data_IF_500915601583
#
_entry.id   IF_500915601583
#
_cell.length_a   1.000
_cell.length_b   1.000
_cell.length_c   1.000
_cell.angle_alpha   90.00
_cell.angle_beta   90.00
_cell.angle_gamma   90.00
#
_symmetry.space_group_name_H-M   'P 1'
#
loop_
_entity.id
_entity.type
_entity.pdbx_description
1 polymer ?
#
# COMPACT_ATOMS: atom_id res chain seq x y z
N UNK A 1 5.82 -5.71 -20.14
CA UNK A 1 5.59 -4.93 -18.95
C UNK A 1 7.38 -5.10 -18.20
N UNK A 2 8.05 -4.11 -18.30
CA UNK A 2 9.09 -4.19 -17.72
C UNK A 2 9.60 -4.08 -15.93
N UNK A 3 8.73 -3.28 -15.83
CA UNK A 3 8.54 -3.48 -13.92
C UNK A 3 8.62 -4.58 -12.68
N UNK A 4 8.55 -5.91 -13.63
CA UNK A 4 8.78 -7.26 -13.01
C UNK A 4 10.26 -7.57 -12.93
N UNK A 5 11.43 -7.19 -13.91
CA UNK A 5 12.31 -7.41 -14.14
C UNK A 5 13.09 -7.12 -12.92
N UNK A 6 13.33 -6.17 -12.11
CA UNK A 6 14.00 -6.11 -10.52
C UNK A 6 13.66 -6.83 -9.41
N UNK A 7 12.14 -7.18 -9.54
CA UNK A 7 11.69 -7.77 -8.45
C UNK A 7 12.35 -9.09 -8.19
N UNK A 8 13.21 -10.25 -8.73
CA UNK A 8 13.79 -11.44 -8.35
C UNK A 8 14.81 -11.04 -7.58
N UNK A 9 15.48 -9.57 -7.89
CA UNK A 9 16.65 -9.19 -7.07
C UNK A 9 16.18 -8.26 -5.90
N UNK A 10 15.39 -7.46 -5.59
CA UNK A 10 15.00 -7.06 -4.60
C UNK A 10 15.13 -8.01 -3.13
N UNK A 11 15.68 -7.15 -2.31
CA UNK A 11 15.90 -7.78 -1.09
C UNK A 11 14.37 -7.46 -0.36
N UNK A 12 14.18 -5.85 0.09
CA UNK A 12 13.46 -5.21 0.61
C UNK A 12 11.37 -4.82 0.01
N UNK A 13 11.03 -5.71 1.23
CA UNK A 13 9.58 -5.81 0.32
C UNK A 13 9.04 -4.75 0.60
N UNK A 14 9.00 -3.82 1.41
CA UNK A 14 8.99 -2.52 1.00
C UNK A 14 9.22 -1.90 -0.02
N UNK A 15 10.14 -1.96 -0.85
CA UNK A 15 10.25 -1.29 -2.48
C UNK A 15 9.88 -2.24 -3.22
N UNK A 16 9.48 -3.32 -3.41
CA UNK A 16 8.35 -4.40 -3.63
C UNK A 16 7.07 -4.11 -4.23
N UNK A 17 6.36 -3.54 -2.82
CA UNK A 17 5.47 -3.41 -2.38
C UNK A 17 4.93 -1.49 -3.41
N UNK A 18 5.64 -0.79 -3.37
CA UNK A 18 6.52 0.45 -3.72
C UNK A 18 6.13 0.58 -5.74
N UNK A 19 7.21 -0.32 -5.69
CA UNK A 19 7.70 -0.70 -7.38
C UNK A 19 6.16 -1.16 -8.29
N UNK A 20 5.29 -2.24 -7.40
CA UNK A 20 4.41 -2.74 -7.84
C UNK A 20 3.15 -1.64 -8.07
N UNK A 21 2.82 -1.12 -6.47
CA UNK A 21 1.80 -0.16 -6.54
C UNK A 21 1.80 1.34 -7.26
N UNK A 22 2.91 1.66 -7.93
CA UNK A 22 3.22 2.82 -8.82
C UNK A 22 2.90 2.14 -10.20
N UNK A 23 3.25 0.78 -10.70
CA UNK A 23 3.31 0.10 -12.00
C UNK A 23 2.24 -0.28 -11.94
N UNK A 24 1.27 -0.39 -11.08
CA UNK A 24 -0.32 -1.21 -11.62
C UNK A 24 -1.45 -0.85 -11.30
N UNK A 25 -1.26 0.48 -10.74
CA UNK A 25 -2.12 1.20 -10.01
C UNK A 25 -3.23 1.30 -10.47
N UNK A 26 -3.29 1.82 -12.24
CA UNK A 26 -4.33 2.49 -12.98
C UNK A 26 -5.11 0.83 -13.53
N UNK A 27 -4.83 -0.51 -12.89
CA UNK A 27 -5.76 -1.26 -13.68
C UNK A 27 -5.56 -2.40 -12.58
N UNK A 28 -5.64 -1.93 -11.22
CA UNK A 28 -5.84 -2.68 -10.13
C UNK A 28 -7.24 -3.12 -9.66
N UNK A 29 -8.34 -2.08 -10.77
CA UNK A 29 -9.78 -2.80 -10.33
C UNK A 29 -10.32 -3.65 -11.25
N UNK A 30 -9.75 -3.28 -12.39
CA UNK A 30 -10.04 -4.78 -13.90
C UNK A 30 -9.71 -6.21 -13.45
N UNK A 31 -10.52 -6.76 -13.11
CA UNK A 31 -10.69 -8.51 -13.05
C UNK A 31 -10.30 -9.15 -14.07
N UNK A 32 -10.54 -8.36 -15.36
CA UNK A 32 -10.61 -8.90 -17.39
C UNK A 32 -9.30 -9.13 -16.96
N UNK A 33 -8.48 -8.06 -16.81
CA UNK A 33 -7.40 -7.80 -17.18
C UNK A 33 -6.66 -8.55 -16.25
N UNK A 34 -6.78 -8.90 -14.83
CA UNK A 34 -6.05 -9.51 -14.05
C UNK A 34 -6.01 -10.72 -14.08
N UNK A 35 -6.99 -11.65 -14.96
CA UNK A 35 -7.25 -12.79 -15.21
C UNK A 35 -6.07 -13.03 -16.12
N UNK A 36 -6.10 -12.14 -17.26
CA UNK A 36 -5.23 -12.72 -18.37
C UNK A 36 -3.87 -11.99 -18.01
N UNK A 37 -3.65 -11.09 -17.38
CA UNK A 37 -2.45 -11.17 -16.84
C UNK A 37 -1.74 -12.16 -15.69
N UNK A 38 -2.31 -12.80 -14.72
CA UNK A 38 -2.08 -14.06 -14.73
C UNK A 38 -1.82 -15.12 -15.25
N UNK A 39 -2.84 -15.31 -16.21
CA UNK A 39 -2.45 -16.66 -17.33
C UNK A 39 -1.41 -16.34 -17.94
N UNK A 40 -1.22 -14.89 -17.85
CA UNK A 40 0.26 -14.92 -19.03
C UNK A 40 1.57 -15.33 -17.60
N UNK A 41 1.64 -14.76 -17.04
CA UNK A 41 2.80 -14.80 -16.30
C UNK A 41 2.80 -16.54 -15.33
N UNK A 42 1.62 -17.18 -15.26
CA UNK A 42 1.59 -18.64 -15.33
C UNK A 42 2.29 -19.47 -16.73
N UNK A 43 2.17 -18.80 -17.72
CA UNK A 43 2.37 -19.57 -18.89
C UNK A 43 3.96 -19.25 -19.39
N UNK A 44 4.55 -18.52 -18.45
CA UNK A 44 5.84 -17.88 -18.67
C UNK A 44 6.67 -18.65 -17.46
N UNK A 45 6.92 -19.61 -17.06
CA UNK A 45 7.69 -20.26 -16.18
C UNK A 45 9.10 -19.53 -15.73
N UNK A 46 9.28 -18.61 -14.63
CA UNK A 46 10.73 -17.53 -14.50
C UNK A 46 10.28 -17.12 -12.93
N UNK A 47 11.23 -16.93 -12.56
CA UNK A 47 12.07 -16.19 -11.71
C UNK A 47 11.16 -14.76 -11.31
N UNK A 48 11.36 -14.33 -12.71
CA UNK A 48 10.28 -13.15 -12.49
C UNK A 48 9.13 -13.10 -12.52
N UNK A 49 8.43 -14.09 -13.22
CA UNK A 49 7.10 -14.70 -13.10
C UNK A 49 6.55 -14.86 -11.75
N UNK A 50 7.33 -15.99 -11.11
CA UNK A 50 6.94 -15.89 -9.38
C UNK A 50 6.94 -14.38 -8.74
N UNK A 51 8.13 -13.75 -9.20
CA UNK A 51 8.27 -12.68 -8.25
C UNK A 51 7.27 -12.08 -8.37
N UNK A 52 6.75 -11.69 -9.61
CA UNK A 52 5.60 -10.81 -9.51
C UNK A 52 4.52 -11.37 -9.17
N UNK A 53 3.46 -13.01 -9.07
CA UNK A 53 2.71 -13.40 -8.73
C UNK A 53 2.79 -13.66 -7.44
N UNK A 54 3.74 -13.40 -6.68
CA UNK A 54 3.97 -13.81 -5.50
C UNK A 54 3.34 -12.13 -4.88
N UNK A 55 4.02 -11.36 -5.58
CA UNK A 55 3.36 -9.15 -5.18
C UNK A 55 2.53 -9.29 -5.78
N UNK A 56 1.54 -9.50 -6.64
CA UNK A 56 0.13 -9.71 -6.79
C UNK A 56 -0.94 -10.58 -5.95
N UNK A 57 -0.24 -12.10 -5.19
CA UNK A 57 -1.05 -12.67 -4.37
C UNK A 57 -1.13 -11.79 -2.72
N UNK A 58 0.27 -10.94 -3.05
CA UNK A 58 -0.28 -10.16 -1.83
C UNK A 58 -1.05 -8.54 -1.60
N UNK A 59 -1.08 -7.87 -2.55
CA UNK A 59 -1.11 -6.62 -3.00
C UNK A 59 -2.46 -6.78 -3.56
N UNK A 60 -3.13 -7.31 -4.02
CA UNK A 60 -4.82 -7.32 -5.27
C UNK A 60 -5.45 -7.23 -4.17
N UNK A 61 -6.89 -7.18 -4.19
CA UNK A 61 -8.00 -7.46 -3.68
C UNK A 61 -8.80 -8.40 -3.82
N UNK A 62 -9.41 -9.36 -3.17
CA UNK A 62 -10.68 -10.37 -3.53
C UNK A 62 -9.97 -11.23 -4.41
N UNK A 63 -10.73 -11.73 -5.87
CA UNK A 63 -10.43 -12.87 -7.00
C UNK A 63 -9.00 -12.92 -7.44
N UNK A 64 -8.57 -11.22 -7.86
CA UNK A 64 -7.03 -11.59 -8.27
C UNK A 64 -5.96 -12.05 -7.48
N UNK A 65 -6.29 -11.78 -6.14
CA UNK A 65 -5.00 -12.14 -5.12
C UNK A 65 -4.97 -13.88 -5.38
N UNK A 66 -5.94 -14.45 -5.56
CA UNK A 66 -6.23 -16.08 -5.36
C UNK A 66 -5.60 -16.45 -6.44
N UNK A 67 -5.90 -15.69 -7.72
CA UNK A 67 -5.47 -16.63 -8.56
C UNK A 67 -3.84 -16.38 -9.04
N UNK A 68 -3.59 -15.33 -8.28
CA UNK A 68 -2.04 -15.31 -8.25
C UNK A 68 -1.22 -16.04 -7.66
N UNK A 69 -1.88 -16.17 -6.37
CA UNK A 69 -1.85 -17.24 -5.05
C UNK A 69 -1.42 -18.77 -6.08
N UNK A 70 -2.56 -19.19 -6.58
CA UNK A 70 -2.49 -20.23 -7.16
C UNK A 70 -2.10 -20.89 -7.93
N UNK A 71 -1.52 -19.37 -9.22
CA UNK A 71 -0.67 -19.29 -10.32
C UNK A 71 0.81 -19.82 -9.77
N UNK A 72 1.18 -19.03 -8.60
CA UNK A 72 2.27 -19.17 -8.02
C UNK A 72 2.76 -20.27 -7.50
N UNK A 73 1.85 -21.19 -6.95
CA UNK A 73 2.41 -22.30 -6.06
C UNK A 73 1.76 -23.35 -7.43
N UNK A 74 1.56 -23.27 -8.19
CA UNK A 74 1.93 -24.26 -9.32
C UNK A 74 2.92 -24.19 -9.78
N UNK A 75 3.59 -22.93 -10.28
CA UNK A 75 4.82 -22.64 -11.04
C UNK A 75 6.01 -22.71 -9.99
N UNK A 76 6.69 -24.15 -10.60
CA UNK A 76 7.77 -24.52 -10.42
C UNK A 76 8.98 -23.72 -9.87
N UNK A 77 8.92 -22.75 -9.69
CA UNK A 77 9.93 -21.67 -9.63
C UNK A 77 10.49 -21.72 -8.38
N UNK A 78 11.79 -21.29 -8.24
CA UNK A 78 12.25 -20.11 -6.97
C UNK A 78 11.38 -19.01 -6.54
N UNK A 79 11.49 -19.66 -5.34
CA UNK A 79 10.45 -17.79 -4.37
C UNK A 79 11.58 -17.24 -4.10
N UNK A 80 10.51 -15.67 -4.02
CA UNK A 80 11.98 -14.69 -4.25
C UNK A 80 12.09 -14.18 -2.60
N UNK A 81 13.73 -13.66 -2.44
CA UNK A 81 14.21 -13.54 -1.22
C UNK A 81 12.88 -12.59 -0.41
N UNK A 82 12.07 -12.04 -0.76
CA UNK A 82 11.21 -11.61 0.14
C UNK A 82 9.91 -11.87 0.40
N UNK A 83 9.20 -11.76 1.57
CA UNK A 83 8.02 -12.19 1.66
C UNK A 83 7.07 -10.86 1.95
N UNK A 84 6.01 -10.37 1.66
CA UNK A 84 5.22 -9.71 1.34
C UNK A 84 4.02 -10.22 2.44
N UNK A 85 4.23 -11.15 3.31
CA UNK A 85 2.93 -11.74 4.14
C UNK A 85 3.21 -11.26 5.29
N UNK A 86 4.55 -11.09 5.66
CA UNK A 86 4.92 -11.21 7.33
C UNK A 86 4.71 -9.63 7.53
N UNK A 87 3.84 -8.58 6.91
CA UNK A 87 3.60 -7.30 7.27
C UNK A 87 2.85 -7.51 8.60
N UNK A 88 3.25 -6.91 9.84
CA UNK A 88 2.95 -6.24 11.03
C UNK A 88 2.54 -5.22 11.59
N UNK A 89 1.42 -4.73 11.87
CA UNK A 89 0.95 -3.59 12.56
C UNK A 89 1.89 -2.85 13.95
N UNK A 90 2.60 -1.82 13.79
CA UNK A 90 2.97 -1.22 14.76
C UNK A 90 1.82 -0.04 15.55
N UNK A 91 2.32 0.80 16.10
CA UNK A 91 1.70 2.02 16.54
C UNK A 91 0.91 3.38 15.64
N UNK A 92 -0.15 3.34 15.89
CA UNK A 92 -0.58 4.30 14.87
C UNK A 92 -0.70 6.12 15.42
N UNK A 93 -0.62 6.72 14.97
CA UNK A 93 -1.02 8.54 15.98
C UNK A 93 -2.01 8.76 14.71
N UNK A 94 -2.57 9.93 15.43
CA UNK A 94 -3.52 11.11 14.69
C UNK A 94 -3.03 12.17 15.16
N UNK A 95 -2.71 13.44 14.11
CA UNK A 95 -2.53 14.68 14.45
C UNK A 95 -3.92 15.83 13.79
N UNK A 96 -4.61 16.39 14.75
CA UNK A 96 -5.75 16.83 13.62
C UNK A 96 -5.22 18.26 14.23
N UNK A 97 -5.11 19.17 12.84
CA UNK A 97 -5.05 20.22 12.66
C UNK A 97 -6.01 20.87 11.64
N UNK A 98 -7.70 20.21 11.53
CA UNK A 98 -8.58 20.78 10.80
C UNK A 98 -9.24 22.00 11.14
N UNK A 99 -8.99 22.74 12.49
CA UNK A 99 -9.71 24.18 12.78
C UNK A 99 -8.07 24.81 11.81
N UNK A 100 -7.00 24.48 12.36
CA UNK A 100 -6.05 25.64 11.88
C UNK A 100 -5.74 25.67 10.63
N UNK A 101 -5.18 24.67 10.31
CA UNK A 101 -4.94 24.46 8.39
C UNK A 101 -5.42 23.39 7.51
N UNK A 102 -7.02 23.15 8.06
CA UNK A 102 -7.64 21.72 7.43
C UNK A 102 -7.62 20.88 7.06
N UNK A 103 -6.34 19.64 7.76
CA UNK A 103 -6.12 18.85 7.59
C UNK A 103 -6.22 17.88 8.65
N UNK A 104 -6.07 16.46 8.76
CA UNK A 104 -5.55 15.45 9.62
C UNK A 104 -4.36 15.02 9.01
N UNK A 105 -3.53 14.64 10.01
CA UNK A 105 -2.21 13.79 9.75
C UNK A 105 -2.79 12.59 10.60
N UNK A 106 -2.44 11.33 9.75
CA UNK A 106 -2.46 9.79 10.25
C UNK A 106 -0.62 9.26 9.81
N UNK A 107 -0.22 8.26 10.81
CA UNK A 107 0.64 8.05 10.81
C UNK A 107 0.81 7.02 11.38
N UNK A 108 1.23 5.81 10.59
CA UNK A 108 0.47 4.39 10.94
C UNK A 108 2.37 3.70 10.52
N UNK A 109 2.81 2.88 11.82
CA UNK A 109 3.80 2.35 11.58
C UNK A 109 3.58 0.77 10.97
N UNK A 110 4.40 -0.26 11.06
CA UNK A 110 4.10 -1.16 10.27
C UNK A 110 5.75 -1.96 10.30
N UNK A 111 6.45 -3.12 10.38
CA UNK A 111 7.20 -3.93 9.70
C UNK A 111 7.13 -5.22 9.23
N UNK A 112 8.35 -5.30 8.53
CA UNK A 112 8.29 -6.59 8.03
C UNK A 112 9.50 -7.44 8.80
N UNK A 113 10.54 -7.09 8.77
CA UNK A 113 11.71 -7.12 8.99
C UNK A 113 12.30 -5.91 10.12
N UNK A 114 12.32 -4.95 9.32
CA UNK A 114 12.57 -3.60 10.06
C UNK A 114 11.25 -2.77 10.05
N UNK A 115 11.48 -1.60 10.59
CA UNK A 115 9.78 -0.83 11.09
C UNK A 115 10.15 0.14 9.81
N UNK A 116 9.21 0.66 9.36
CA UNK A 116 8.54 1.59 8.55
C UNK A 116 7.24 2.45 8.59
N UNK A 117 7.21 3.65 8.19
CA UNK A 117 5.57 4.24 8.90
C UNK A 117 5.22 4.61 7.32
N UNK A 118 4.03 4.70 6.96
CA UNK A 118 3.15 4.97 6.36
C UNK A 118 2.17 6.95 6.56
N UNK A 119 2.67 7.88 6.50
CA UNK A 119 2.06 9.50 6.34
C UNK A 119 1.10 9.40 5.87
N UNK A 120 -0.61 10.16 5.96
CA UNK A 120 -1.15 10.18 5.44
C UNK A 120 -1.66 11.76 5.42
N UNK A 121 -1.70 12.86 4.27
CA UNK A 121 -2.47 14.04 5.50
C UNK A 121 -3.99 14.22 4.39
N UNK A 122 -4.70 14.14 5.14
CA UNK A 122 -6.48 13.96 5.09
C UNK A 122 -7.22 15.44 4.90
N UNK A 123 -7.29 16.14 3.48
CA UNK A 123 -7.89 17.53 3.54
C UNK A 123 -9.67 17.08 4.10
N UNK A 124 -9.67 17.78 5.01
CA UNK A 124 -10.80 17.57 5.97
C UNK A 124 -12.42 18.99 5.57
N UNK A 125 -11.26 19.79 4.55
CA UNK A 125 -11.83 21.01 4.16
C UNK A 125 -12.80 20.59 2.50
N UNK A 126 -12.00 19.70 2.14
CA UNK A 126 -12.57 19.11 0.90
C UNK A 126 -13.21 17.63 0.96
N UNK A 127 -13.67 17.21 2.25
CA UNK A 127 -14.32 16.83 2.36
C UNK A 127 -13.62 14.86 2.93
N UNK A 128 -12.79 15.29 3.46
CA UNK A 128 -12.00 13.80 4.46
C UNK A 128 -10.95 13.18 3.01
N UNK A 129 -10.23 14.00 2.04
CA UNK A 129 -10.04 13.19 0.75
C UNK A 129 -8.55 12.96 1.45
N UNK A 130 -7.74 12.13 0.89
CA UNK A 130 -6.42 11.63 0.93
C UNK A 130 -5.70 12.75 0.02
N UNK A 131 -4.64 13.84 0.25
CA UNK A 131 -4.27 14.95 -0.11
C UNK A 131 -2.79 14.43 -0.64
N UNK A 132 -1.92 13.82 0.47
CA UNK A 132 -0.54 13.27 0.34
C UNK A 132 -0.52 12.02 1.45
N UNK A 133 0.38 11.12 0.62
CA UNK A 133 0.53 9.53 1.31
C UNK A 133 2.48 9.00 0.62
N UNK A 134 2.85 9.05 2.07
CA UNK A 134 4.45 8.40 1.64
C UNK A 134 4.64 7.37 2.62
N UNK A 135 5.71 6.89 2.13
CA UNK A 135 6.38 5.94 3.28
C UNK A 135 7.58 6.19 3.44
N UNK A 136 8.16 6.25 4.47
CA UNK A 136 9.30 6.48 5.21
C UNK A 136 9.76 5.51 6.10
N UNK A 137 10.77 5.04 5.89
CA UNK A 137 12.28 4.06 6.74
C UNK A 137 12.31 4.96 7.92
N UNK A 138 12.84 6.29 7.76
CA UNK A 138 12.88 7.13 8.98
C UNK A 138 11.88 7.46 10.16
N UNK A 139 11.31 6.07 10.69
CA UNK A 139 10.22 6.68 11.46
C UNK A 139 10.34 7.39 12.27
N UNK A 140 10.97 7.05 13.70
CA UNK A 140 11.23 8.10 14.98
C UNK A 140 12.01 9.09 14.33
N UNK A 141 12.35 10.09 13.17
CA UNK A 141 12.56 10.98 12.57
C UNK A 141 11.45 11.57 12.28
N UNK A 142 10.76 11.01 11.28
CA UNK A 142 9.45 11.41 10.50
C UNK A 142 8.45 11.66 11.90
N UNK A 143 8.34 10.80 12.45
CA UNK A 143 7.51 10.88 13.89
C UNK A 143 7.97 11.90 14.58
N UNK A 144 9.02 11.91 15.22
CA UNK A 144 9.74 14.09 15.84
C UNK A 144 8.73 15.37 14.78
N UNK A 145 8.85 14.93 13.59
CA UNK A 145 8.97 16.23 12.82
C UNK A 145 7.63 16.20 12.99
N UNK A 146 6.54 15.57 13.14
CA UNK A 146 5.36 15.45 12.75
C UNK A 146 4.46 16.28 14.30
N UNK A 147 5.49 15.74 15.50
CA UNK A 147 5.33 15.95 16.81
C UNK A 147 5.49 17.64 17.05
N UNK A 148 6.80 18.08 16.82
CA UNK A 148 7.03 19.41 16.13
C UNK A 148 5.61 20.55 15.89
N UNK A 149 5.10 20.09 14.51
CA UNK A 149 3.94 20.70 13.87
C UNK A 149 2.42 20.45 14.73
N UNK A 150 2.09 19.39 15.31
CA UNK A 150 0.70 18.82 15.85
C UNK A 150 0.99 17.83 17.04
N UNK A 151 0.08 18.20 18.01
CA UNK A 151 -0.43 17.08 19.02
C UNK A 151 -0.59 15.82 18.46
N UNK A 152 0.31 14.69 18.36
CA UNK A 152 -0.10 13.56 18.08
C UNK A 152 -0.65 12.80 19.03
N UNK A 153 -1.67 12.01 18.81
CA UNK A 153 -2.55 10.94 19.64
C UNK A 153 -2.77 9.77 19.49
N UNK A 154 -2.21 8.91 20.74
CA UNK A 154 -1.87 7.50 19.83
C UNK A 154 -3.61 6.95 19.66
N UNK A 155 -3.85 6.13 18.43
CA UNK A 155 -4.77 5.36 18.53
C UNK A 155 -4.88 3.76 17.99
N UNK A 156 -5.82 3.49 17.84
CA UNK A 156 -5.64 1.88 17.25
C UNK A 156 -5.46 1.72 16.11
N UNK A 157 -5.07 0.47 15.60
CA UNK A 157 -4.47 0.40 14.32
C UNK A 157 -5.88 0.18 13.55
N UNK A 158 -7.22 -0.32 13.88
CA UNK A 158 -8.01 -0.52 13.50
C UNK A 158 -9.11 0.83 13.25
N UNK A 159 -9.09 1.87 14.39
CA UNK A 159 -9.20 3.13 13.95
C UNK A 159 -8.84 4.28 12.85
N UNK A 160 -7.37 3.53 12.84
CA UNK A 160 -6.82 4.45 12.10
C UNK A 160 -7.12 4.28 10.76
N UNK A 161 -6.95 2.70 10.37
CA UNK A 161 -7.56 2.40 9.12
C UNK A 161 -8.54 2.46 8.47
N UNK A 162 -9.82 2.22 9.55
CA UNK A 162 -10.62 2.61 9.28
C UNK A 162 -11.10 4.17 9.00
N UNK A 163 -10.49 5.50 9.38
CA UNK A 163 -10.38 6.39 8.72
C UNK A 163 -9.63 6.48 7.05
N UNK A 164 -8.89 5.89 7.06
CA UNK A 164 -7.76 5.46 5.52
C UNK A 164 -9.18 5.20 4.80
N UNK A 165 -9.79 4.17 5.05
CA UNK A 165 -10.71 3.43 4.44
C UNK A 165 -12.03 4.18 3.76
N UNK A 166 -12.57 5.22 4.75
CA UNK A 166 -13.07 6.58 4.02
C UNK A 166 -12.91 7.06 3.30
N UNK A 167 -11.21 7.50 3.39
CA UNK A 167 -10.87 8.80 3.03
C UNK A 167 -10.46 8.62 1.59
N UNK A 168 -9.93 7.20 1.31
CA UNK A 168 -9.72 6.46 0.72
C UNK A 168 -11.07 6.36 -0.59
N UNK A 169 -12.28 5.85 -0.30
CA UNK A 169 -13.41 5.94 -0.60
C UNK A 169 -13.80 6.76 -1.56
N UNK A 170 -13.94 7.76 -0.76
CA UNK A 170 -13.96 9.75 -1.57
C UNK A 170 -13.07 9.58 -2.38
N UNK A 171 -12.00 9.63 -2.47
CA UNK A 171 -10.75 9.93 -3.34
C UNK A 171 -10.80 8.91 -4.59
N UNK A 172 -11.79 7.78 -4.89
CA UNK A 172 -11.70 6.61 -5.53
C UNK A 172 -13.14 7.19 -6.66
N UNK A 173 -14.25 7.87 -5.72
CA UNK A 173 -15.38 8.17 -6.29
C UNK A 173 -15.24 9.53 -7.05
N UNK A 174 -13.97 10.17 -6.45
CA UNK A 174 -14.30 11.89 -6.96
C UNK A 174 -12.53 11.61 -7.95
N UNK A 175 -12.46 11.27 -9.13
CA UNK A 175 -11.20 11.40 -9.69
C UNK A 175 -10.78 12.74 -10.00
N UNK A 176 -11.86 13.84 -10.16
CA UNK A 176 -11.46 15.04 -10.17
C UNK A 176 -10.94 15.81 -8.63
N UNK A 177 -10.72 15.39 -8.09
CA UNK A 177 -9.93 16.13 -6.45
C UNK A 177 -8.54 15.83 -6.60
N UNK A 178 -7.40 16.97 -6.99
CA UNK A 178 -6.17 17.42 -7.21
C UNK A 178 -5.79 16.48 -6.18
N UNK A 179 -5.22 15.51 -6.05
CA UNK A 179 -4.52 14.82 -5.00
C UNK A 179 -2.64 14.60 -5.69
N UNK A 180 -2.09 13.91 -4.80
CA UNK A 180 -0.56 14.10 -5.04
C UNK A 180 -0.02 13.15 -5.96
N UNK A 181 0.83 12.88 -7.00
CA UNK A 181 1.17 11.28 -7.44
C UNK A 181 1.51 10.59 -6.33
N UNK A 182 1.77 10.78 -5.11
CA UNK A 182 2.06 9.81 -4.30
C UNK A 182 1.21 8.91 -3.78
N UNK A 183 -0.20 9.85 -3.58
CA UNK A 183 -1.72 9.09 -3.07
C UNK A 183 -1.62 7.72 -4.52
N UNK A 184 -1.42 8.23 -5.35
CA UNK A 184 -1.67 7.09 -6.61
C UNK A 184 -0.08 6.28 -6.73
N UNK A 185 0.83 6.75 -6.39
CA UNK A 185 2.15 5.77 -5.92
C UNK A 185 1.76 4.63 -4.52
N UNK A 186 1.30 5.12 -3.67
CA UNK A 186 0.89 4.58 -2.79
C UNK A 186 -0.14 3.31 -2.47
N UNK A 187 -1.43 4.04 -3.26
CA UNK A 187 -2.56 3.52 -3.34
C UNK A 187 -3.24 1.76 -2.96
N UNK A 188 -2.26 1.19 -3.74
CA UNK A 188 -2.37 -0.40 -3.44
C UNK A 188 -1.53 -0.34 -1.99
N UNK A 189 -0.34 -0.16 -1.88
CA UNK A 189 0.03 -0.13 -0.57
C UNK A 189 -1.23 -0.15 0.35
N UNK A 190 -1.16 1.22 0.00
CA UNK A 190 -2.61 1.78 1.43
C UNK A 190 -3.44 0.82 1.33
N UNK A 191 -4.43 0.51 0.49
CA UNK A 191 -5.58 -0.68 0.39
C UNK A 191 -5.50 -1.74 1.20
N UNK A 192 -4.03 -2.75 0.87
CA UNK A 192 -3.65 -3.55 1.37
C UNK A 192 -3.63 -3.73 3.00
N UNK A 193 -3.01 -2.71 3.22
CA UNK A 193 -2.87 -2.19 4.67
C UNK A 193 -4.28 -2.44 5.70
N UNK A 194 -5.53 -1.39 5.40
CA UNK A 194 -6.73 -1.16 5.41
C UNK A 194 -7.34 -2.54 5.29
N UNK A 195 -7.00 -3.57 4.34
CA UNK A 195 -7.80 -4.74 4.00
C UNK A 195 -7.33 -5.88 5.46
N UNK A 196 -5.72 -5.80 6.01
CA UNK A 196 -5.44 -6.48 6.71
C UNK A 196 -5.92 -6.03 7.99
N UNK A 197 -6.17 -4.84 8.06
CA UNK A 197 -6.47 -4.18 9.30
C UNK A 197 -8.24 -4.19 10.05
N UNK A 198 -8.47 -4.53 8.88
CA UNK A 198 -10.26 -4.91 8.70
C UNK A 198 -10.58 -6.12 8.61
N UNK A 199 -9.83 -7.62 8.80
CA UNK A 199 -10.26 -8.77 8.69
C UNK A 199 -10.55 -9.34 9.47
#
# INVERSE_FOLDING_TARGET
MDAGRPLPQLRDPVEVELMISATINKIAGDEALWDAVVGHLKGVPSRRSQAMLRALESLLPGRPSRWAAEAANALRAGEPPWDLRGLTFGECWVGDRSVDAGYLALFTTYAYDEPHAMVFLIDEISGSTVRHAFLTKEVEHTWALLAEQVKLQVITPEAAHWLLSRSYDRFEKRPGLGVSADVHHTRLVARRRIGLALS
#
